data_IF_849818952360
#
_entry.id   IF_849818952360
#
_cell.length_a   1.000
_cell.length_b   1.000
_cell.length_c   1.000
_cell.angle_alpha   90.00
_cell.angle_beta   90.00
_cell.angle_gamma   90.00
#
_symmetry.space_group_name_H-M   'P 1'
#
loop_
_entity.id
_entity.type
_entity.pdbx_description
1 polymer ?
#
# COMPACT_ATOMS: atom_id res chain seq x y z
N UNK A 1 -11.79 18.37 -16.14
CA UNK A 1 -11.38 17.13 -15.04
C UNK A 1 -10.46 17.89 -14.41
N UNK A 2 -10.30 17.40 -13.64
CA UNK A 2 -8.88 17.97 -12.48
C UNK A 2 -7.76 16.81 -12.43
N UNK A 3 -6.68 17.62 -12.92
CA UNK A 3 -5.81 16.82 -12.87
C UNK A 3 -5.04 16.18 -12.24
N UNK A 4 -4.38 14.84 -12.03
CA UNK A 4 -3.72 14.05 -11.73
C UNK A 4 -2.45 13.37 -12.07
N UNK A 5 -1.54 13.50 -11.38
CA UNK A 5 0.01 12.96 -11.44
C UNK A 5 -0.64 10.97 -11.72
N UNK A 6 -0.37 10.43 -12.30
CA UNK A 6 -0.34 8.89 -12.19
C UNK A 6 1.09 7.91 -12.33
N UNK A 7 1.11 7.69 -11.14
CA UNK A 7 2.66 6.64 -11.12
C UNK A 7 2.47 5.18 -10.59
N UNK A 8 2.88 4.41 -10.72
CA UNK A 8 2.65 2.86 -10.64
C UNK A 8 3.22 1.78 -11.03
N UNK A 9 2.94 0.58 -11.05
CA UNK A 9 3.56 -0.79 -11.67
C UNK A 9 2.51 -1.51 -12.08
N UNK A 10 3.25 -2.06 -13.27
CA UNK A 10 2.00 -2.79 -14.15
C UNK A 10 2.64 -4.54 -14.55
N UNK A 11 1.86 -5.46 -14.96
CA UNK A 11 2.40 -6.45 -15.51
C UNK A 11 2.76 -7.40 -14.69
N UNK A 12 2.30 -7.14 -12.86
CA UNK A 12 2.92 -7.91 -11.75
C UNK A 12 3.97 -7.82 -11.87
N UNK A 13 4.65 -6.30 -12.26
CA UNK A 13 6.78 -6.64 -11.95
C UNK A 13 7.00 -6.59 -10.17
N UNK A 14 8.01 -7.25 -10.59
CA UNK A 14 9.35 -7.04 -8.92
C UNK A 14 9.24 -5.81 -8.52
N UNK A 15 9.50 -5.02 -7.64
CA UNK A 15 9.80 -3.84 -7.34
C UNK A 15 11.59 -3.87 -6.66
N UNK A 16 12.33 -3.91 -7.15
CA UNK A 16 13.69 -4.20 -6.87
C UNK A 16 14.60 -2.36 -6.66
N UNK A 17 15.83 -2.43 -6.39
CA UNK A 17 16.44 -1.46 -6.46
C UNK A 17 16.30 -0.08 -7.47
N UNK A 18 16.08 -0.62 -8.75
CA UNK A 18 16.56 0.43 -9.79
C UNK A 18 14.51 1.03 -10.21
N UNK A 19 13.54 -0.45 -9.67
CA UNK A 19 12.49 0.27 -9.84
C UNK A 19 11.65 1.09 -8.65
N UNK A 20 12.03 1.11 -7.62
CA UNK A 20 12.34 1.69 -5.91
C UNK A 20 12.62 3.39 -6.63
N UNK A 21 13.95 3.55 -7.13
CA UNK A 21 14.36 4.73 -8.05
C UNK A 21 13.79 5.46 -8.84
N UNK A 22 13.23 4.88 -9.79
CA UNK A 22 12.49 5.37 -10.86
C UNK A 22 11.15 5.44 -10.22
N UNK A 23 10.21 4.89 -9.33
CA UNK A 23 8.89 5.40 -8.82
C UNK A 23 9.26 6.85 -7.95
N UNK A 24 10.56 6.84 -7.04
CA UNK A 24 11.05 8.03 -6.69
C UNK A 24 11.33 8.92 -6.96
N UNK A 25 11.74 8.89 -8.42
CA UNK A 25 12.45 10.15 -9.63
C UNK A 25 10.88 10.80 -9.85
N UNK A 26 9.75 9.52 -10.36
CA UNK A 26 8.35 10.10 -10.66
C UNK A 26 7.80 10.71 -9.69
N UNK A 27 8.24 10.75 -8.61
CA UNK A 27 6.96 11.27 -7.18
C UNK A 27 7.77 12.69 -6.71
N UNK A 28 9.27 12.93 -6.97
CA UNK A 28 9.91 13.96 -7.53
C UNK A 28 9.58 14.56 -8.41
N UNK A 29 9.59 14.72 -9.48
CA UNK A 29 9.12 15.10 -10.82
C UNK A 29 7.40 15.48 -10.57
N UNK A 30 6.98 15.08 -9.84
CA UNK A 30 5.59 15.13 -9.56
C UNK A 30 5.41 16.86 -8.59
N UNK A 31 6.51 16.77 -7.64
CA UNK A 31 6.78 17.94 -6.99
C UNK A 31 6.58 18.92 -7.56
N UNK A 32 7.93 18.65 -8.20
CA UNK A 32 8.25 19.93 -8.75
C UNK A 32 7.69 20.56 -10.13
N UNK A 33 7.15 20.03 -11.22
CA UNK A 33 6.01 20.20 -11.92
C UNK A 33 5.04 20.49 -12.13
N UNK A 34 4.08 19.72 -11.02
CA UNK A 34 2.91 19.37 -11.06
C UNK A 34 2.20 20.18 -9.12
N UNK A 35 2.59 21.06 -8.55
CA UNK A 35 2.51 21.34 -7.34
C UNK A 35 1.12 21.51 -6.97
N UNK A 36 0.98 20.51 -5.43
CA UNK A 36 -0.17 19.80 -4.96
C UNK A 36 -1.39 19.49 -6.15
N UNK A 37 -0.71 18.76 -7.29
CA UNK A 37 -1.67 17.62 -7.94
C UNK A 37 -1.83 16.51 -7.09
N UNK A 38 -3.09 15.77 -6.89
CA UNK A 38 -2.97 14.79 -6.84
C UNK A 38 -2.40 13.40 -7.57
N UNK A 39 -1.39 12.61 -6.29
CA UNK A 39 -0.57 11.64 -6.66
C UNK A 39 -1.66 10.17 -7.01
N UNK A 40 -2.13 9.54 -7.49
CA UNK A 40 -2.02 8.26 -7.81
C UNK A 40 -1.77 6.86 -8.04
N UNK A 41 -1.44 6.23 -7.04
CA UNK A 41 -0.48 5.09 -7.78
C UNK A 41 -1.16 4.02 -7.83
N UNK A 42 -1.06 3.24 -9.28
CA UNK A 42 -1.51 1.81 -9.64
C UNK A 42 -0.68 1.16 -9.33
N UNK A 43 -0.94 -0.07 -8.31
CA UNK A 43 -0.24 -0.96 -7.88
C UNK A 43 -0.76 -2.45 -8.59
N UNK A 44 0.37 -2.79 -8.97
CA UNK A 44 0.04 -4.40 -9.93
C UNK A 44 1.22 -4.81 -9.58
N UNK A 45 1.79 -5.20 -8.94
CA UNK A 45 3.39 -5.61 -8.12
C UNK A 45 3.23 -6.78 -7.50
N UNK A 46 4.07 -8.18 -8.11
CA UNK A 46 4.16 -9.27 -7.02
C UNK A 46 5.21 -9.03 -6.21
N UNK A 47 5.48 -8.15 -5.38
CA UNK A 47 6.33 -8.20 -4.46
C UNK A 47 7.50 -7.54 -4.59
N UNK A 48 8.26 -7.00 -3.76
CA UNK A 48 10.18 -7.06 -3.82
C UNK A 48 10.71 -8.20 -4.24
N UNK A 49 11.65 -7.48 -5.25
CA UNK A 49 12.42 -8.59 -6.43
C UNK A 49 13.24 -9.40 -5.37
N UNK A 50 12.76 -10.79 -5.39
CA UNK A 50 13.50 -11.91 -4.32
C UNK A 50 14.43 -12.40 -4.84
N UNK A 51 15.86 -11.42 -5.31
CA UNK A 51 16.99 -11.42 -6.05
C UNK A 51 18.55 -11.09 -4.38
N UNK A 52 19.90 -11.73 -5.03
CA UNK A 52 20.66 -11.46 -3.77
C UNK A 52 21.20 -10.11 -4.33
N UNK A 53 21.24 -9.52 -5.50
CA UNK A 53 22.06 -8.10 -5.52
C UNK A 53 21.57 -6.99 -5.18
N UNK A 54 19.86 -6.89 -5.33
CA UNK A 54 19.13 -5.86 -4.91
C UNK A 54 18.85 -5.66 -3.16
N UNK A 55 19.16 -6.81 -2.47
CA UNK A 55 19.60 -7.41 -1.00
C UNK A 55 20.89 -6.96 -0.61
N UNK A 56 21.97 -7.46 -1.54
CA UNK A 56 23.60 -6.66 -1.14
C UNK A 56 23.89 -5.18 -1.50
N UNK A 57 23.04 -4.86 -1.99
CA UNK A 57 22.57 -3.55 -2.29
C UNK A 57 22.13 -2.40 -1.62
N UNK A 58 21.38 -3.49 -0.80
CA UNK A 58 20.02 -2.71 0.51
C UNK A 58 18.72 -2.10 0.20
N UNK A 59 18.55 -2.83 -0.62
CA UNK A 59 16.61 -2.82 -0.77
C UNK A 59 15.82 -2.28 -0.03
N UNK A 60 16.39 -2.69 1.33
CA UNK A 60 15.33 -1.86 2.28
C UNK A 60 15.94 -0.36 2.17
N UNK A 61 16.88 0.54 1.99
CA UNK A 61 16.91 1.94 1.42
C UNK A 61 16.70 2.46 0.48
N UNK A 62 16.23 1.79 -0.51
CA UNK A 62 16.11 1.94 -1.65
C UNK A 62 14.25 2.68 -1.48
N UNK A 63 13.76 1.43 -0.85
CA UNK A 63 12.14 1.29 -0.41
C UNK A 63 11.73 2.73 0.25
N UNK A 64 13.25 3.19 1.54
CA UNK A 64 13.23 3.94 2.63
C UNK A 64 13.66 5.43 1.79
N UNK A 65 14.51 5.33 0.52
CA UNK A 65 13.95 7.02 -0.24
C UNK A 65 12.72 7.37 -0.82
N UNK A 66 11.90 5.95 -1.60
CA UNK A 66 10.70 5.99 -2.04
C UNK A 66 9.46 6.67 -1.29
N UNK A 67 9.84 6.02 -0.14
CA UNK A 67 8.58 6.31 1.29
C UNK A 67 8.93 8.00 1.47
N UNK A 68 10.40 8.55 1.65
CA UNK A 68 10.56 10.04 2.28
C UNK A 68 10.40 10.54 0.66
N UNK A 69 10.42 10.20 -0.54
CA UNK A 69 9.77 11.24 -1.60
C UNK A 69 8.60 11.49 -1.38
N UNK A 70 7.53 9.93 -1.31
CA UNK A 70 6.25 10.12 -1.10
C UNK A 70 5.76 10.83 0.76
N UNK A 71 6.63 10.79 1.71
CA UNK A 71 6.38 11.48 2.51
C UNK A 71 6.31 13.24 2.46
N UNK A 72 7.47 13.54 0.82
CA UNK A 72 8.04 14.84 0.72
C UNK A 72 6.27 15.78 -0.05
N UNK A 73 6.32 14.51 -0.84
CA UNK A 73 5.18 14.97 -1.18
C UNK A 73 3.87 15.54 -0.73
N UNK A 74 3.83 14.47 0.16
CA UNK A 74 2.58 15.02 1.47
C UNK A 74 2.88 16.18 2.21
N UNK A 75 3.57 16.54 2.60
CA UNK A 75 4.24 17.53 3.57
C UNK A 75 4.26 18.79 2.38
N UNK A 76 4.34 18.59 0.88
CA UNK A 76 3.82 19.48 -0.22
C UNK A 76 2.71 20.00 -0.50
N UNK A 77 1.41 19.03 0.42
CA UNK A 77 0.37 19.22 0.02
C UNK A 77 -0.26 18.62 -0.94
N UNK A 78 0.49 17.33 -1.82
CA UNK A 78 -0.08 16.34 -2.34
C UNK A 78 -0.93 15.50 -1.74
N UNK A 79 -2.14 15.14 -2.55
CA UNK A 79 -2.79 13.71 -1.88
C UNK A 79 -2.40 12.72 -2.27
N UNK A 80 -2.18 11.78 -1.77
CA UNK A 80 -1.40 10.07 -1.88
C UNK A 80 -2.93 9.42 -1.96
N UNK A 81 -3.54 8.51 -2.95
CA UNK A 81 -4.32 8.03 -3.34
C UNK A 81 -3.20 6.32 -3.94
N UNK A 82 -3.97 5.16 -3.47
CA UNK A 82 -3.39 3.85 -3.80
C UNK A 82 -4.68 3.31 -4.46
N UNK A 83 -4.38 2.48 -5.54
CA UNK A 83 -5.63 1.96 -6.35
C UNK A 83 -4.69 0.36 -6.49
N UNK A 84 -4.86 -0.71 -6.23
CA UNK A 84 -4.36 -1.75 -6.45
C UNK A 84 -5.18 -2.81 -7.44
N UNK A 85 -4.43 -2.65 -8.85
CA UNK A 85 -5.02 -3.15 -10.01
C UNK A 85 -5.37 -4.08 -10.74
N UNK A 86 -4.22 -5.14 -9.78
CA UNK A 86 -3.69 -6.58 -10.25
C UNK A 86 -3.18 -6.93 -8.85
N UNK A 87 -1.98 -7.73 -9.15
CA UNK A 87 -0.97 -7.66 -8.23
C UNK A 87 -0.68 -6.73 -6.79
N UNK A 88 -1.11 -6.16 -5.72
CA UNK A 88 -0.64 -5.81 -4.75
C UNK A 88 -0.17 -6.81 -3.56
N UNK A 89 1.31 -7.12 -3.40
CA UNK A 89 1.57 -8.53 -2.80
C UNK A 89 2.55 -8.30 -1.54
N UNK A 90 3.24 -8.62 -0.80
CA UNK A 90 4.35 -8.39 -0.25
C UNK A 90 4.88 -6.97 0.27
N UNK A 91 6.14 -7.27 0.99
CA UNK A 91 6.56 -5.97 1.09
C UNK A 91 6.95 -4.80 0.79
N UNK A 92 6.81 -5.16 -0.79
CA UNK A 92 6.32 -4.06 -1.55
C UNK A 92 5.01 -3.20 -1.91
N UNK A 93 4.50 -3.55 -1.39
CA UNK A 93 2.84 -3.28 -1.55
C UNK A 93 2.35 -2.39 -0.40
N UNK A 94 3.38 -3.01 1.07
CA UNK A 94 3.06 -3.09 2.16
C UNK A 94 3.60 -1.53 2.45
N UNK A 95 4.75 -1.51 1.86
CA UNK A 95 6.12 -0.47 2.06
C UNK A 95 4.92 1.03 0.79
N UNK A 96 5.29 0.61 -0.15
CA UNK A 96 4.75 2.25 -0.94
C UNK A 96 3.43 2.33 -1.35
N UNK A 97 2.73 1.14 -1.00
CA UNK A 97 1.18 1.08 -1.72
C UNK A 97 0.62 1.16 -0.66
N UNK A 98 0.74 0.69 0.67
CA UNK A 98 -0.18 1.03 2.00
C UNK A 98 -0.01 2.12 2.19
N UNK A 99 1.36 3.26 1.96
CA UNK A 99 1.64 4.64 2.51
C UNK A 99 0.68 5.78 2.47
N UNK A 100 0.23 5.44 1.11
CA UNK A 100 -1.24 6.73 0.71
C UNK A 100 -1.99 6.88 1.66
N UNK A 101 -2.76 7.80 2.07
CA UNK A 101 -3.81 8.63 2.72
C UNK A 101 -4.91 7.83 2.44
N UNK A 102 -5.19 7.51 1.20
CA UNK A 102 -6.24 6.52 0.87
C UNK A 102 -6.03 5.66 -0.19
N UNK A 103 -6.23 4.40 0.58
CA UNK A 103 -6.03 3.17 -0.55
C UNK A 103 -7.53 2.23 -0.77
N UNK A 104 -7.87 1.89 -2.05
CA UNK A 104 -8.91 1.24 -3.17
C UNK A 104 -8.27 0.25 -3.46
N UNK A 105 -8.59 -0.76 -3.76
CA UNK A 105 -8.61 -2.04 -4.75
C UNK A 105 -10.05 -2.19 -5.36
N UNK A 106 -9.57 -2.86 -6.54
CA UNK A 106 -10.30 -3.41 -7.32
C UNK A 106 -10.75 -4.68 -7.46
N UNK A 107 -12.22 -5.36 -7.61
CA UNK A 107 -12.32 -6.50 -7.17
C UNK A 107 -11.96 -7.54 -7.72
N UNK A 108 -11.13 -7.54 -9.00
CA UNK A 108 -10.08 -8.44 -9.84
C UNK A 108 -8.90 -8.30 -8.91
N UNK A 109 -8.36 -7.47 -8.02
CA UNK A 109 -6.88 -7.45 -7.54
C UNK A 109 -6.71 -8.09 -6.54
N UNK A 110 -5.32 -9.11 -6.88
CA UNK A 110 -4.75 -10.03 -5.91
C UNK A 110 -4.29 -9.37 -4.70
N UNK A 111 -4.93 -8.97 -4.19
CA UNK A 111 -4.16 -7.90 -2.35
C UNK A 111 -3.82 -9.54 -1.45
N UNK A 112 -2.12 -9.46 -0.70
CA UNK A 112 -2.13 -10.14 0.22
C UNK A 112 -0.66 -10.39 0.35
N UNK A 113 -0.15 -10.51 1.36
CA UNK A 113 1.24 -10.68 2.00
C UNK A 113 1.79 -11.53 1.50
N UNK A 114 1.76 -12.76 1.39
CA UNK A 114 2.59 -14.04 1.09
C UNK A 114 1.81 -15.14 0.76
N UNK A 115 1.98 -15.79 -1.01
CA UNK A 115 1.49 -16.98 -1.55
C UNK A 115 1.60 -17.90 -0.28
N UNK A 116 0.70 -18.85 -0.12
CA UNK A 116 0.59 -20.01 1.01
C UNK A 116 1.77 -21.03 0.80
N UNK A 117 1.89 -21.15 -0.27
CA UNK A 117 3.24 -22.21 -0.27
C UNK A 117 4.85 -21.29 0.04
N UNK A 118 4.73 -20.13 -0.01
CA UNK A 118 5.75 -19.27 0.07
C UNK A 118 6.17 -19.16 1.70
N UNK A 119 4.62 -19.00 2.39
CA UNK A 119 4.02 -18.76 3.70
C UNK A 119 4.70 -20.68 4.48
N UNK A 120 4.31 -21.54 3.57
CA UNK A 120 4.38 -23.02 4.36
C UNK A 120 6.23 -22.81 4.39
N UNK A 121 6.68 -22.51 3.23
CA UNK A 121 8.04 -22.73 3.41
C UNK A 121 8.96 -22.11 4.20
N UNK A 122 8.76 -20.67 4.99
CA UNK A 122 8.93 -19.84 6.18
C UNK A 122 8.53 -20.63 6.91
N UNK A 123 7.22 -20.65 7.29
CA UNK A 123 6.79 -21.06 8.52
C UNK A 123 7.20 -22.67 9.28
N UNK A 124 7.15 -23.17 8.12
CA UNK A 124 6.98 -25.00 8.25
C UNK A 124 5.74 -25.68 8.49
N UNK A 125 4.85 -24.50 8.30
CA UNK A 125 3.41 -24.77 8.69
C UNK A 125 2.90 -25.67 7.44
N UNK A 126 2.21 -27.34 7.26
CA UNK A 126 1.98 -27.60 6.23
C UNK A 126 1.09 -26.91 5.00
N UNK A 127 0.91 -26.86 3.99
CA UNK A 127 0.11 -26.13 2.73
C UNK A 127 -1.51 -26.30 3.20
N UNK A 128 -1.80 -27.54 3.36
CA UNK A 128 -2.90 -28.04 3.59
C UNK A 128 -3.64 -27.20 5.22
N UNK A 129 -2.85 -27.31 6.00
CA UNK A 129 -3.22 -26.43 7.24
C UNK A 129 -3.28 -25.08 7.40
N UNK A 130 -2.49 -24.17 6.47
CA UNK A 130 -2.47 -22.86 5.77
C UNK A 130 -3.50 -22.43 5.00
N UNK A 131 -4.13 -23.62 4.41
CA UNK A 131 -5.26 -23.66 3.47
C UNK A 131 -6.32 -23.64 4.15
N UNK A 132 -6.69 -23.96 5.16
CA UNK A 132 -7.72 -24.57 6.32
C UNK A 132 -7.64 -23.38 6.99
N UNK A 133 -7.00 -22.80 7.38
CA UNK A 133 -7.09 -21.38 8.37
C UNK A 133 -6.98 -20.63 7.60
N UNK A 134 -6.75 -20.25 6.45
CA UNK A 134 -7.35 -19.02 5.21
C UNK A 134 -9.14 -18.86 5.12
N UNK A 135 -9.56 -20.02 5.50
CA UNK A 135 -11.16 -19.85 5.46
C UNK A 135 -11.71 -19.03 6.04
N UNK A 136 -10.85 -18.92 7.44
CA UNK A 136 -11.02 -18.41 9.00
C UNK A 136 -10.42 -17.02 9.29
N UNK A 137 -9.21 -17.28 8.44
CA UNK A 137 -7.75 -15.66 8.67
C UNK A 137 -7.55 -14.69 7.10
N UNK A 138 -8.68 -13.90 7.71
CA UNK A 138 -8.21 -12.70 6.09
C UNK A 138 -7.03 -12.89 5.98
N UNK A 139 -5.89 -13.01 7.01
CA UNK A 139 -4.76 -12.35 6.91
C UNK A 139 -3.74 -12.73 6.31
N UNK A 140 -4.53 -14.62 6.27
CA UNK A 140 -3.72 -15.49 5.33
C UNK A 140 -4.73 -16.03 3.81
N UNK A 141 -5.67 -14.78 3.55
CA UNK A 141 -6.27 -14.75 2.42
C UNK A 141 -5.82 -14.22 1.03
N UNK A 142 -6.12 -14.72 -0.04
CA UNK A 142 -5.97 -13.64 -0.88
C UNK A 142 -6.73 -12.83 -1.32
N UNK A 143 -6.89 -11.48 -1.99
CA UNK A 143 -8.09 -10.73 -2.50
C UNK A 143 -8.55 -9.36 -1.73
N UNK A 144 -8.91 -8.71 -2.73
CA UNK A 144 -9.68 -6.88 -2.18
C UNK A 144 -10.14 -7.15 -0.69
N UNK A 145 -11.60 -8.26 -0.67
CA UNK A 145 -12.56 -8.13 -0.04
C UNK A 145 -11.83 -8.53 1.44
N UNK A 146 -11.12 -10.10 1.50
CA UNK A 146 -10.33 -10.03 2.76
C UNK A 146 -9.06 -9.26 3.29
N UNK A 147 -8.62 -8.49 2.25
CA UNK A 147 -7.84 -7.18 3.05
C UNK A 147 -8.74 -5.97 3.31
N UNK A 148 -9.54 -5.64 2.74
CA UNK A 148 -10.63 -4.88 3.17
C UNK A 148 -10.87 -4.94 4.56
N UNK A 149 -11.75 -6.33 5.00
CA UNK A 149 -11.81 -6.51 6.56
C UNK A 149 -10.91 -6.64 7.56
N UNK A 150 -9.94 -6.40 6.89
CA UNK A 150 -8.56 -6.05 7.86
C UNK A 150 -8.28 -4.49 8.05
N UNK A 151 -8.80 -3.71 7.62
CA UNK A 151 -8.58 -2.35 7.81
C UNK A 151 -7.67 -1.84 6.80
N UNK A 152 -6.86 -2.69 5.27
CA UNK A 152 -6.09 -2.13 4.64
C UNK A 152 -5.90 -1.70 3.24
N UNK A 153 -7.71 -1.58 3.12
CA UNK A 153 -8.14 -1.26 1.90
C UNK A 153 -9.54 -0.67 2.54
N UNK A 154 -9.86 0.95 1.65
CA UNK A 154 -10.96 1.26 2.05
C UNK A 154 -12.34 1.07 1.25
N UNK A 155 -12.51 0.79 0.08
CA UNK A 155 -13.23 0.19 -0.65
C UNK A 155 -12.61 -0.50 -1.50
N UNK A 156 -13.46 -1.54 -1.99
CA UNK A 156 -13.20 -2.71 -2.89
C UNK A 156 -14.42 -2.24 -4.04
N UNK A 157 -13.78 -1.66 -5.46
CA UNK A 157 -13.78 -0.92 -6.33
C UNK A 157 -14.57 -2.07 -7.47
N UNK A 158 -15.78 -2.00 -8.22
CA UNK A 158 -15.77 -2.74 -9.47
C UNK A 158 -14.81 -2.36 -10.53
N UNK A 159 -14.07 -3.61 -10.97
CA UNK A 159 -13.53 -3.23 -12.21
C UNK A 159 -14.02 -2.98 -13.39
N UNK A 160 -15.99 -3.15 -13.28
CA UNK A 160 -16.07 -2.59 -14.60
C UNK A 160 -17.32 -1.36 -13.90
N UNK A 161 -17.56 0.08 -14.59
CA UNK A 161 -18.06 0.80 -13.87
C UNK A 161 -17.44 2.42 -14.45
N UNK A 162 -18.30 3.74 -13.39
CA UNK A 162 -17.14 4.67 -13.61
C UNK A 162 -16.17 4.67 -12.76
N UNK A 163 -15.08 4.30 -12.69
CA UNK A 163 -13.93 4.46 -12.16
C UNK A 163 -13.04 5.96 -11.87
N UNK A 164 -13.71 6.97 -12.92
CA UNK A 164 -13.22 8.15 -12.96
C UNK A 164 -14.36 9.17 -12.44
N UNK A 165 -15.56 8.58 -11.80
CA UNK A 165 -16.04 9.27 -10.94
C UNK A 165 -15.82 8.98 -9.41
N UNK A 166 -15.70 7.92 -9.51
CA UNK A 166 -15.01 7.20 -8.11
C UNK A 166 -13.66 7.74 -7.66
N UNK A 167 -13.02 7.93 -8.18
CA UNK A 167 -11.49 8.64 -8.52
C UNK A 167 -11.63 9.66 -7.68
N UNK A 168 -12.95 10.72 -8.93
CA UNK A 168 -13.02 12.37 -8.31
C UNK A 168 -13.12 12.25 -7.09
N UNK A 169 -14.51 11.48 -6.72
CA UNK A 169 -15.18 11.10 -5.08
C UNK A 169 -13.59 10.65 -3.94
N UNK A 170 -12.79 10.34 -4.27
CA UNK A 170 -11.95 9.84 -3.21
C UNK A 170 -11.03 10.53 -3.05
N UNK A 171 -10.74 11.54 -4.19
CA UNK A 171 -9.77 12.68 -4.36
C UNK A 171 -10.11 13.98 -3.37
N UNK A 172 -11.87 14.14 -3.69
CA UNK A 172 -12.13 15.24 -2.80
C UNK A 172 -12.38 14.19 -1.46
N UNK A 173 -12.46 13.42 -0.74
CA UNK A 173 -12.60 12.89 0.30
C UNK A 173 -11.72 13.13 0.72
N UNK A 174 -10.18 13.21 0.58
CA UNK A 174 -8.88 12.88 0.64
C UNK A 174 -8.37 14.14 2.04
N UNK A 175 -8.54 14.28 2.89
CA UNK A 175 -8.06 15.70 4.03
C UNK A 175 -6.91 16.28 3.57
N UNK A 176 -6.22 17.13 4.04
CA UNK A 176 -5.33 18.19 3.73
C UNK A 176 -4.21 17.43 4.77
N UNK A 177 -4.82 17.32 5.94
CA UNK A 177 -4.12 16.48 6.81
C UNK A 177 -3.54 15.32 7.16
N UNK A 178 -2.74 14.66 7.30
CA UNK A 178 -2.26 13.11 7.64
C UNK A 178 -3.29 13.05 9.04
N UNK A 179 -4.76 12.25 8.14
CA UNK A 179 -5.41 11.53 9.52
C UNK A 179 -5.57 10.06 9.18
N UNK A 180 -4.31 8.93 8.55
CA UNK A 180 -4.25 7.62 7.96
C UNK A 180 -4.37 7.00 9.25
N UNK A 181 -4.19 7.58 10.26
CA UNK A 181 -4.09 6.42 12.02
C UNK A 181 -5.67 6.56 12.43
N UNK A 182 -6.22 7.70 12.44
CA UNK A 182 -7.46 7.90 12.06
C UNK A 182 -8.49 6.92 11.35
N UNK A 183 -8.07 6.74 10.41
CA UNK A 183 -8.51 6.34 8.99
C UNK A 183 -8.83 4.51 9.60
N UNK A 184 -7.03 4.51 9.79
CA UNK A 184 -7.05 3.04 10.11
C UNK A 184 -7.82 2.44 11.30
N UNK A 185 -8.01 3.14 12.48
CA UNK A 185 -8.48 2.94 13.38
C UNK A 185 -10.08 2.44 12.82
N UNK A 186 -10.75 3.37 12.14
CA UNK A 186 -12.19 3.69 11.74
C UNK A 186 -12.48 2.23 11.04
N UNK A 187 -11.67 1.94 10.46
CA UNK A 187 -11.85 0.75 9.40
C UNK A 187 -11.35 -1.06 9.89
N UNK A 188 -10.84 -0.70 10.92
CA UNK A 188 -11.01 -2.03 12.39
C UNK A 188 -9.52 -2.76 12.28
N UNK A 189 -8.75 -1.70 11.08
CA UNK A 189 -7.10 -2.03 11.43
C UNK A 189 -6.68 -2.13 12.98
N UNK A 190 -5.64 -2.42 13.41
CA UNK A 190 -4.81 -2.50 14.59
C UNK A 190 -5.48 -2.24 15.49
N UNK A 191 -6.50 -2.68 16.08
CA UNK A 191 -7.48 -2.13 17.26
C UNK A 191 -6.41 -1.36 18.65
N UNK A 192 -5.67 -1.93 18.69
CA UNK A 192 -5.03 -2.12 20.13
C UNK A 192 -3.46 -0.71 19.67
N UNK A 193 -3.46 -0.87 18.54
CA UNK A 193 -1.83 -0.10 18.21
C UNK A 193 -1.59 1.14 18.58
N UNK A 194 -2.72 1.71 18.61
CA UNK A 194 -3.28 3.47 18.91
C UNK A 194 -3.47 3.84 20.36
N UNK A 195 -3.61 2.96 21.32
CA UNK A 195 -3.94 2.59 22.47
C UNK A 195 -2.42 2.49 23.40
N UNK A 196 -1.86 1.34 23.12
CA UNK A 196 -0.78 0.97 23.30
C UNK A 196 0.56 1.97 23.00
N UNK A 197 0.49 2.88 21.72
CA UNK A 197 1.35 3.79 21.40
C UNK A 197 0.82 5.06 22.43
N UNK A 198 0.04 5.01 22.56
CA UNK A 198 -0.74 6.83 23.43
C UNK A 198 0.02 6.30 25.25
N UNK A 199 -0.27 4.77 25.68
CA UNK A 199 0.49 4.70 26.61
C UNK A 199 1.88 4.40 26.67
N UNK A 200 2.46 3.98 25.87
CA UNK A 200 4.19 4.60 25.77
C UNK A 200 4.54 5.77 25.88
N UNK A 201 4.14 6.42 24.75
CA UNK A 201 4.42 8.07 25.35
C UNK A 201 4.11 8.37 26.18
N UNK A 202 3.10 8.59 27.26
CA UNK A 202 2.70 9.10 28.53
C UNK A 202 3.58 8.17 29.85
N UNK A 203 4.18 7.15 29.62
CA UNK A 203 5.00 6.42 30.26
C UNK A 203 6.48 7.09 29.92
N UNK A 204 6.66 7.48 28.85
CA UNK A 204 8.12 7.86 28.39
C UNK A 204 8.31 9.25 28.90
N UNK A 205 6.81 10.18 29.08
CA UNK A 205 7.22 11.77 28.69
C UNK A 205 7.47 12.26 30.99
N UNK A 206 7.36 10.86 31.92
CA UNK A 206 7.60 10.85 33.30
C UNK A 206 9.30 10.72 33.50
#
# INVERSE_FOLDING_TARGET
>A
GKDVCVIGTCNGTYIGNEAALVLAAHVIDCIERRPKTPIVMLVDSAGQEPNRVDEMLGLASYFGHLLSCLELARRKGHKLLTIATGKAIGGAFICYGMFADRIYALDSASVGLMPIEAMSAVTKIPVAVLQKLSKTMPSLEFGAEPFALLGGVEEVWPSKGDLQARLAKAIAATAADDNRAALGKKRGGRKLALDIRNRVLAESAK
#
